data_IF_442437450462
#
_entry.id   IF_442437450462
#
_cell.length_a   1.000
_cell.length_b   1.000
_cell.length_c   1.000
_cell.angle_alpha   90.00
_cell.angle_beta   90.00
_cell.angle_gamma   90.00
#
_symmetry.space_group_name_H-M   'P 1'
#
loop_
_entity.id
_entity.type
_entity.pdbx_description
1 polymer ?
#
# COMPACT_ATOMS: atom_id res chain seq x y z
N UNK A 1 53.80 49.14 -11.72
CA UNK A 1 52.92 48.58 -12.45
C UNK A 1 53.03 47.03 -12.62
N UNK A 2 51.70 46.15 -11.83
CA UNK A 2 51.78 44.63 -11.77
C UNK A 2 50.69 44.54 -12.16
N UNK A 3 49.96 43.69 -13.18
CA UNK A 3 49.16 43.43 -14.29
C UNK A 3 48.67 42.34 -13.42
N UNK A 4 47.54 41.79 -12.70
CA UNK A 4 46.55 41.16 -12.21
C UNK A 4 45.62 40.56 -13.11
N UNK A 5 46.11 39.01 -13.78
CA UNK A 5 44.94 38.32 -14.07
C UNK A 5 44.97 37.13 -13.20
N UNK A 6 43.69 36.97 -12.53
CA UNK A 6 43.49 35.55 -11.63
C UNK A 6 42.31 34.91 -12.54
N UNK A 7 42.75 33.94 -13.82
CA UNK A 7 41.66 33.13 -14.13
C UNK A 7 41.09 32.31 -13.55
N UNK A 8 39.56 32.13 -12.84
CA UNK A 8 38.94 31.13 -12.04
C UNK A 8 38.65 30.64 -13.74
N UNK A 9 39.15 29.17 -13.50
CA UNK A 9 38.55 28.07 -14.53
C UNK A 9 37.05 27.84 -13.41
N UNK A 10 36.04 27.81 -13.34
CA UNK A 10 35.25 27.18 -12.86
C UNK A 10 34.40 25.72 -13.65
N UNK A 11 35.26 24.51 -13.13
CA UNK A 11 35.22 23.01 -13.93
C UNK A 11 33.93 22.41 -12.98
N UNK A 12 32.90 22.66 -13.79
CA UNK A 12 31.50 21.99 -13.79
C UNK A 12 31.78 21.15 -13.58
N UNK A 13 31.44 19.70 -12.26
CA UNK A 13 32.05 18.28 -12.12
C UNK A 13 30.74 18.18 -12.10
N UNK A 14 29.99 17.35 -13.20
CA UNK A 14 28.80 16.54 -13.21
C UNK A 14 28.70 15.52 -12.28
N UNK A 15 27.53 15.75 -11.69
CA UNK A 15 27.66 14.84 -10.26
C UNK A 15 26.69 13.55 -11.36
N UNK A 16 27.77 11.82 -11.69
CA UNK A 16 27.90 11.02 -11.68
C UNK A 16 26.30 10.44 -10.95
N UNK A 17 25.53 10.04 -11.64
CA UNK A 17 24.28 9.30 -11.10
C UNK A 17 24.61 7.87 -10.29
N UNK A 18 23.86 8.37 -9.16
CA UNK A 18 24.42 7.34 -7.83
C UNK A 18 23.08 6.04 -8.46
N UNK A 19 24.03 4.71 -9.17
CA UNK A 19 23.60 3.86 -9.33
C UNK A 19 23.15 2.81 -8.14
N UNK A 20 21.63 2.73 -7.95
CA UNK A 20 20.93 2.32 -6.73
C UNK A 20 21.45 0.78 -7.10
N UNK A 21 22.64 0.15 -6.27
CA UNK A 21 22.62 -1.52 -6.19
C UNK A 21 21.94 -2.02 -5.24
N UNK A 22 20.53 -2.50 -5.19
CA UNK A 22 19.87 -3.17 -4.26
C UNK A 22 19.93 -4.24 -4.45
N UNK A 23 20.86 -5.20 -3.67
CA UNK A 23 20.94 -6.47 -3.33
C UNK A 23 21.23 -6.23 -2.02
N UNK A 24 20.19 -6.48 -1.13
CA UNK A 24 20.25 -7.11 0.34
C UNK A 24 18.73 -7.32 0.73
N UNK A 25 18.44 -8.36 0.95
CA UNK A 25 17.30 -9.10 1.77
C UNK A 25 16.81 -8.77 2.89
N UNK A 26 17.12 -7.44 3.35
CA UNK A 26 17.24 -6.39 4.46
C UNK A 26 16.57 -5.02 4.75
N UNK A 27 16.14 -5.03 3.49
CA UNK A 27 14.67 -3.60 3.25
C UNK A 27 13.61 -3.54 4.59
N UNK A 28 13.93 -2.61 5.72
CA UNK A 28 13.04 -2.63 6.58
C UNK A 28 11.65 -2.79 5.77
N UNK A 29 10.89 -3.37 6.35
CA UNK A 29 9.41 -3.74 6.43
C UNK A 29 8.71 -2.57 5.89
N UNK A 30 8.21 -2.33 4.52
CA UNK A 30 7.98 -0.95 3.75
C UNK A 30 6.39 -0.72 4.66
N UNK A 31 6.00 0.93 4.97
CA UNK A 31 5.13 0.93 5.03
C UNK A 31 3.80 1.60 4.30
N UNK A 32 3.04 1.00 4.36
CA UNK A 32 1.66 1.09 3.37
C UNK A 32 1.08 2.05 3.16
N UNK A 33 1.11 2.93 4.55
CA UNK A 33 0.10 4.22 4.72
C UNK A 33 -0.05 5.37 3.33
N UNK A 34 1.27 5.68 3.30
CA UNK A 34 1.81 6.33 2.05
C UNK A 34 0.81 5.99 0.46
N UNK A 35 1.07 4.80 0.38
CA UNK A 35 -0.11 3.99 -0.64
C UNK A 35 -1.39 3.82 -0.72
N UNK A 36 -1.55 3.43 0.32
CA UNK A 36 -2.87 2.69 0.79
C UNK A 36 -3.97 4.31 0.86
N UNK A 37 -3.26 5.40 1.22
CA UNK A 37 -4.52 6.53 1.52
C UNK A 37 -4.45 7.41 0.37
N UNK A 38 -3.35 7.37 -0.82
CA UNK A 38 -3.48 7.89 -1.81
C UNK A 38 -4.81 7.13 -3.08
N UNK A 39 -5.47 7.78 -2.83
CA UNK A 39 -6.89 7.47 -3.68
C UNK A 39 -7.57 6.53 -3.15
N UNK A 40 -8.14 5.70 -4.36
CA UNK A 40 -9.55 4.54 -3.77
C UNK A 40 -8.78 3.34 -4.28
N UNK A 41 -9.76 2.68 -3.98
CA UNK A 41 -9.13 1.02 -4.58
C UNK A 41 -9.84 -0.12 -4.87
N UNK A 42 -9.90 -0.69 -6.17
CA UNK A 42 -10.87 -2.01 -5.91
C UNK A 42 -9.53 -3.33 -5.21
N UNK A 43 -10.48 -4.29 -4.98
CA UNK A 43 -9.72 -5.56 -4.58
C UNK A 43 -9.67 -6.26 -6.49
N UNK A 44 -8.61 -6.31 -6.71
CA UNK A 44 -7.75 -6.78 -7.86
C UNK A 44 -7.80 -8.39 -7.84
N UNK A 45 -7.24 -8.76 -7.31
CA UNK A 45 -7.08 -10.63 -6.97
C UNK A 45 -7.42 -10.94 -4.83
N UNK A 46 -8.58 -11.86 -4.80
CA UNK A 46 -8.52 -12.29 -3.42
C UNK A 46 -8.31 -13.75 -3.91
N UNK A 47 -7.74 -14.35 -3.01
CA UNK A 47 -7.42 -16.00 -2.69
C UNK A 47 -7.32 -16.11 -1.78
N UNK A 48 -8.75 -17.15 -1.21
CA UNK A 48 -8.85 -17.09 0.74
C UNK A 48 -9.41 -18.73 0.44
N UNK A 49 -8.99 -19.27 1.51
CA UNK A 49 -9.33 -20.78 1.24
C UNK A 49 -9.30 -21.81 0.73
N UNK A 50 -8.13 -21.44 -0.47
CA UNK A 50 -8.31 -22.18 -1.67
C UNK A 50 -9.06 -21.86 -2.96
N UNK A 51 -9.71 -20.83 -2.70
CA UNK A 51 -10.98 -20.84 -4.07
C UNK A 51 -10.21 -18.89 -4.52
N UNK A 52 -10.51 -18.99 -5.73
CA UNK A 52 -10.80 -17.14 -5.90
C UNK A 52 -11.67 -16.75 -6.05
N UNK A 53 -11.73 -16.11 -5.05
CA UNK A 53 -13.29 -15.21 -4.43
C UNK A 53 -13.01 -13.81 -5.28
N UNK A 54 -12.03 -13.46 -5.97
CA UNK A 54 -12.08 -11.78 -6.66
C UNK A 54 -13.67 -11.26 -7.13
N UNK A 55 -14.15 -12.63 -7.75
CA UNK A 55 -15.23 -12.04 -8.57
C UNK A 55 -16.34 -11.33 -7.43
N UNK A 56 -16.10 -11.84 -6.34
CA UNK A 56 -17.53 -11.59 -5.12
C UNK A 56 -17.07 -9.88 -4.85
N UNK A 57 -15.86 -9.41 -4.94
CA UNK A 57 -15.58 -7.74 -4.72
C UNK A 57 -15.97 -7.28 -5.99
N UNK A 58 -16.55 -7.41 -7.14
CA UNK A 58 -17.10 -6.76 -8.23
C UNK A 58 -17.92 -6.02 -7.28
N UNK A 59 -17.17 -4.45 -8.12
CA UNK A 59 -18.49 -2.79 -7.90
C UNK A 59 -17.88 -2.16 -6.34
N UNK A 60 -17.27 -3.42 -5.38
CA UNK A 60 -16.72 -2.31 -4.49
C UNK A 60 -15.53 -1.27 -4.35
N UNK A 61 -15.72 -0.24 -4.14
CA UNK A 61 -14.36 0.75 -3.93
C UNK A 61 -14.26 1.12 -2.59
N UNK A 62 -13.12 0.82 -2.10
CA UNK A 62 -12.46 1.19 -0.96
C UNK A 62 -11.80 2.69 -0.86
N UNK A 63 -11.57 3.62 0.05
CA UNK A 63 -11.13 4.59 0.54
C UNK A 63 -10.40 4.29 1.54
N UNK A 64 -9.27 4.40 1.68
CA UNK A 64 -8.58 4.78 3.19
C UNK A 64 -8.02 6.08 3.94
N UNK A 65 -8.41 6.17 4.60
CA UNK A 65 -8.02 7.99 4.98
C UNK A 65 -6.80 7.69 5.90
N UNK A 66 -5.85 8.92 6.28
CA UNK A 66 -5.16 8.82 7.09
C UNK A 66 -5.48 9.73 8.51
N UNK A 67 -6.33 9.51 8.90
CA UNK A 67 -6.83 9.44 10.33
C UNK A 67 -7.23 8.04 10.69
N UNK A 68 -7.15 7.04 9.59
CA UNK A 68 -7.29 5.75 9.93
C UNK A 68 -8.60 5.15 9.85
N UNK A 69 -9.32 5.54 8.98
CA UNK A 69 -11.20 5.42 8.72
C UNK A 69 -11.20 4.50 7.29
N UNK A 70 -11.60 3.80 7.36
CA UNK A 70 -11.69 2.73 5.93
C UNK A 70 -13.23 3.18 5.28
N UNK A 71 -13.80 3.08 4.18
CA UNK A 71 -14.48 3.32 3.78
C UNK A 71 -15.24 1.81 2.34
N UNK A 72 -16.22 0.99 2.64
CA UNK A 72 -16.81 0.11 1.34
C UNK A 72 -17.63 0.43 0.73
N UNK A 73 -17.92 1.08 -0.35
CA UNK A 73 -18.70 1.86 -1.29
C UNK A 73 -19.04 0.84 -2.68
N UNK A 74 -20.56 0.39 -2.26
CA UNK A 74 -21.00 -0.41 -3.98
C UNK A 74 -22.58 -0.09 -4.10
N UNK A 75 -22.66 0.76 -4.87
CA UNK A 75 -23.94 0.80 -5.64
C UNK A 75 -24.87 1.77 -4.94
N UNK A 76 -23.98 2.80 -3.85
CA UNK A 76 -24.64 3.67 -2.84
C UNK A 76 -24.46 3.03 -1.63
N UNK A 77 -24.97 2.04 -1.58
CA UNK A 77 -24.39 1.62 -0.34
C UNK A 77 -22.95 1.68 0.67
N UNK A 78 -22.31 2.49 1.80
CA UNK A 78 -21.52 2.59 1.96
C UNK A 78 -21.35 1.90 3.83
N UNK A 79 -20.17 0.99 3.85
CA UNK A 79 -19.34 0.27 4.97
C UNK A 79 -18.72 1.02 5.13
N UNK A 80 -18.63 1.62 6.54
CA UNK A 80 -17.38 2.49 7.09
C UNK A 80 -16.89 1.12 8.32
N UNK A 81 -15.60 1.44 8.48
CA UNK A 81 -14.50 0.85 9.06
C UNK A 81 -13.32 1.71 9.65
N UNK A 82 -12.72 1.12 10.23
CA UNK A 82 -11.03 1.55 10.74
C UNK A 82 -9.88 0.59 9.89
N UNK A 83 -9.02 1.25 9.80
CA UNK A 83 -7.77 0.62 9.30
C UNK A 83 -6.36 1.02 10.18
N UNK A 84 -5.62 0.24 10.04
CA UNK A 84 -4.82 0.54 11.01
C UNK A 84 -3.24 -0.08 10.36
N UNK A 85 -1.78 -0.11 10.34
CA UNK A 85 -0.49 -0.55 10.19
C UNK A 85 0.12 -1.18 11.48
N UNK A 86 0.34 -2.21 11.92
CA UNK A 86 0.97 -2.67 12.98
C UNK A 86 2.75 -3.47 12.57
N UNK A 87 3.28 -3.15 13.31
CA UNK A 87 4.54 -4.28 13.09
C UNK A 87 4.65 -5.54 14.11
N UNK A 88 4.29 -6.69 13.60
CA UNK A 88 4.54 -7.82 14.87
C UNK A 88 5.35 -8.61 14.09
N UNK A 89 6.08 -9.07 14.95
CA UNK A 89 6.39 -10.28 14.52
C UNK A 89 7.58 -10.16 13.53
N UNK A 90 8.45 -8.66 13.47
CA UNK A 90 9.11 -8.33 12.28
C UNK A 90 8.54 -8.12 10.93
N UNK A 91 7.21 -8.20 10.69
CA UNK A 91 6.09 -8.19 9.80
C UNK A 91 5.69 -6.76 9.17
N UNK A 92 5.31 -5.68 8.74
CA UNK A 92 4.12 -5.13 8.70
C UNK A 92 3.27 -5.85 8.18
N UNK A 93 1.80 -5.18 8.78
CA UNK A 93 0.50 -5.95 8.62
C UNK A 93 -0.29 -4.79 8.58
N UNK A 94 -1.55 -4.82 7.65
CA UNK A 94 -2.36 -4.39 7.58
C UNK A 94 -3.67 -4.59 8.03
N UNK A 95 -4.70 -4.13 9.52
CA UNK A 95 -5.73 -4.64 9.74
C UNK A 95 -6.70 -3.53 9.08
N UNK A 96 -7.99 -4.46 9.27
CA UNK A 96 -9.19 -3.72 8.57
C UNK A 96 -10.15 -4.24 9.68
N UNK A 97 -11.10 -3.09 10.03
CA UNK A 97 -12.30 -3.65 10.96
C UNK A 97 -13.58 -2.99 10.72
N UNK A 98 -14.45 -3.38 10.59
CA UNK A 98 -15.61 -2.63 9.84
C UNK A 98 -16.44 -2.68 11.26
N UNK A 99 -17.25 -1.18 10.97
CA UNK A 99 -17.93 -0.39 12.28
C UNK A 99 -19.40 -0.48 12.03
N UNK A 100 -20.16 -0.95 12.88
CA UNK A 100 -21.34 -0.93 12.85
C UNK A 100 -22.44 -1.84 12.47
N UNK A 101 -23.84 -1.87 12.18
CA UNK A 101 -24.88 -3.46 12.07
C UNK A 101 -25.00 -2.95 10.36
N UNK A 102 -25.34 -4.90 10.11
CA UNK A 102 -25.88 -4.59 8.77
C UNK A 102 -24.58 -5.06 7.64
N UNK A 103 -23.23 -5.17 8.16
CA UNK A 103 -21.60 -5.29 7.95
C UNK A 103 -22.01 -6.69 6.46
N UNK A 104 -21.77 -6.70 5.44
CA UNK A 104 -21.85 -7.30 4.40
C UNK A 104 -21.11 -8.79 4.95
N UNK A 105 -21.39 -9.73 4.57
CA UNK A 105 -20.29 -10.85 5.46
C UNK A 105 -19.03 -10.99 4.55
N UNK A 106 -19.15 -10.88 3.12
CA UNK A 106 -18.19 -11.03 1.96
C UNK A 106 -16.82 -9.75 2.72
N UNK A 107 -17.36 -8.82 3.69
CA UNK A 107 -16.52 -8.19 3.93
C UNK A 107 -15.46 -8.14 5.54
N UNK A 108 -16.31 -8.75 6.10
CA UNK A 108 -15.79 -9.69 6.82
C UNK A 108 -14.36 -10.80 6.77
N UNK A 109 -14.90 -10.90 5.59
CA UNK A 109 -13.81 -12.32 5.24
C UNK A 109 -12.43 -11.53 4.76
N UNK A 110 -12.09 -10.45 4.81
CA UNK A 110 -11.00 -9.50 4.75
C UNK A 110 -10.61 -8.97 6.06
N UNK A 111 -10.80 -9.21 7.10
CA UNK A 111 -11.03 -8.88 8.61
C UNK A 111 -9.42 -9.97 9.18
N UNK A 112 -8.36 -9.50 8.07
CA UNK A 112 -7.36 -10.73 8.65
C UNK A 112 -6.06 -10.02 9.03
N UNK A 113 -4.97 -10.76 9.44
CA UNK A 113 -3.74 -10.08 9.93
C UNK A 113 -3.16 -10.11 8.54
N UNK A 114 -3.36 -9.21 7.58
CA UNK A 114 -2.86 -9.43 6.62
C UNK A 114 -1.37 -8.48 6.31
N UNK A 115 0.18 -9.56 5.89
CA UNK A 115 1.21 -9.03 6.09
C UNK A 115 1.18 -8.24 4.28
N UNK A 116 2.03 -7.19 4.84
CA UNK A 116 2.10 -6.42 3.46
C UNK A 116 3.47 -7.11 2.26
N UNK A 117 3.29 -7.72 1.87
CA UNK A 117 4.52 -8.40 0.79
C UNK A 117 5.00 -7.23 -0.48
N UNK A 118 3.76 -6.79 -0.99
CA UNK A 118 4.58 -5.91 -1.78
C UNK A 118 3.69 -4.12 -1.78
N UNK A 119 4.45 -3.26 -2.01
CA UNK A 119 3.48 -1.92 -2.38
C UNK A 119 4.13 -1.32 -3.64
N UNK A 120 3.16 -0.38 -4.49
CA UNK A 120 3.34 0.35 -5.91
C UNK A 120 2.55 1.69 -5.26
N UNK A 121 2.27 2.46 -6.18
CA UNK A 121 1.56 3.09 -6.20
C UNK A 121 0.37 3.07 -7.03
N UNK A 122 -0.06 1.72 -7.47
CA UNK A 122 -1.12 1.36 -8.52
C UNK A 122 -1.51 -0.02 -7.46
N UNK A 123 -0.53 -0.64 -6.94
CA UNK A 123 -0.73 -1.96 -6.45
C UNK A 123 -0.11 -2.29 -5.35
N UNK A 124 -1.16 -2.48 -4.18
CA UNK A 124 -0.87 -3.27 -3.31
C UNK A 124 -1.03 -4.24 -3.14
N UNK A 125 -0.24 -5.37 -2.27
CA UNK A 125 -0.35 -7.41 -2.15
C UNK A 125 -0.19 -7.33 -1.12
N UNK A 126 -1.20 -8.13 -0.38
CA UNK A 126 -0.99 -8.72 0.95
C UNK A 126 -1.19 -9.89 1.16
N UNK A 127 -0.60 -10.37 2.19
CA UNK A 127 -0.52 -12.24 2.25
C UNK A 127 -1.15 -12.64 3.66
N UNK A 128 -1.89 -13.52 3.89
CA UNK A 128 -2.15 -14.68 5.09
C UNK A 128 -2.10 -15.70 5.23
N UNK A 129 -0.81 -16.27 5.82
CA UNK A 129 -0.94 -17.48 5.47
C UNK A 129 -0.98 -18.33 3.76
N UNK A 130 -1.83 -18.68 3.38
CA UNK A 130 -2.07 -19.23 1.94
C UNK A 130 -2.49 -18.42 1.51
N UNK A 131 -3.14 -17.43 1.85
CA UNK A 131 -4.20 -16.59 1.21
C UNK A 131 -3.25 -15.20 0.49
N UNK A 132 -4.18 -14.48 -0.26
CA UNK A 132 -3.64 -13.30 -0.91
C UNK A 132 -4.61 -12.80 -1.34
N UNK A 133 -4.34 -11.03 -0.84
CA UNK A 133 -5.34 -10.03 -0.93
C UNK A 133 -4.64 -9.01 -1.98
N UNK A 134 -4.77 -8.81 -3.34
CA UNK A 134 -4.12 -7.63 -3.84
C UNK A 134 -5.67 -6.42 -4.14
N UNK A 135 -5.51 -4.97 -4.07
CA UNK A 135 -6.02 -4.04 -3.95
C UNK A 135 -5.01 -3.34 -5.45
N UNK A 136 -5.78 -3.07 -6.36
CA UNK A 136 -5.28 -2.15 -7.53
C UNK A 136 -6.09 -0.77 -7.31
N UNK A 137 -4.92 0.22 -7.73
CA UNK A 137 -6.21 1.60 -7.74
C UNK A 137 -7.04 2.05 -8.70
N UNK A 138 -8.10 2.95 -8.47
CA UNK A 138 -9.07 3.13 -9.23
C UNK A 138 -8.51 4.45 -10.22
#
# INVERSE_FOLDING_TARGET
MKNFKLYLFALAIPLFMIACNKNDDNDPPQSVADAITDGTWRVHYLFNDGTDQSGNYSGYVFKFDTDGSVSAEKAGDNTAGTWSEVLDSGKKKLLITWIGGGIPSLLLEIEEDWVVKSKSTTLIQLTYNNDELHFQKL
#
